data_IF_024269283030
#
_entry.id   IF_024269283030
#
_cell.length_a   1.000
_cell.length_b   1.000
_cell.length_c   1.000
_cell.angle_alpha   90.00
_cell.angle_beta   90.00
_cell.angle_gamma   90.00
#
_symmetry.space_group_name_H-M   'P 1'
#
loop_
_entity.id
_entity.type
_entity.pdbx_description
1 polymer ?
#
# COMPACT_ATOMS: atom_id res chain seq x y z
N UNK A 1 -48.20 69.04 26.66
CA UNK A 1 -48.41 68.04 25.61
C UNK A 1 -47.53 66.89 25.94
N UNK A 2 -47.57 65.73 26.40
CA UNK A 2 -47.04 64.87 26.57
C UNK A 2 -46.98 63.41 25.13
N UNK A 3 -46.08 63.12 24.91
CA UNK A 3 -45.38 62.31 23.98
C UNK A 3 -44.69 61.40 24.40
N UNK A 4 -44.97 59.67 24.81
CA UNK A 4 -44.29 58.78 25.37
C UNK A 4 -44.20 58.26 24.03
N UNK A 5 -42.34 58.16 24.44
CA UNK A 5 -41.76 57.08 23.16
C UNK A 5 -41.13 55.84 23.90
N UNK A 6 -42.20 54.45 23.80
CA UNK A 6 -42.08 53.27 23.53
C UNK A 6 -40.78 53.04 23.20
N UNK A 7 -39.68 52.06 24.39
CA UNK A 7 -38.42 51.15 23.85
C UNK A 7 -39.09 49.89 23.38
N UNK A 8 -39.06 49.46 22.45
CA UNK A 8 -38.58 47.85 21.64
C UNK A 8 -37.29 47.37 21.90
N UNK A 9 -37.79 46.88 22.80
CA UNK A 9 -36.45 45.24 23.30
C UNK A 9 -36.78 44.10 21.76
N UNK A 10 -35.39 44.42 20.63
CA UNK A 10 -35.84 43.26 20.00
C UNK A 10 -34.54 42.19 20.58
N UNK A 11 -35.20 41.16 20.96
CA UNK A 11 -34.50 39.81 21.13
C UNK A 11 -33.99 38.99 19.83
N UNK A 12 -32.96 38.93 20.12
CA UNK A 12 -31.70 38.52 19.40
C UNK A 12 -31.60 37.38 19.72
N UNK A 13 -32.10 36.34 18.60
CA UNK A 13 -32.11 34.18 18.73
C UNK A 13 -30.70 34.36 18.84
N UNK A 14 -29.84 33.70 19.76
CA UNK A 14 -28.95 32.78 19.85
C UNK A 14 -28.64 31.33 18.65
N UNK A 15 -28.21 31.72 17.69
CA UNK A 15 -27.98 30.69 17.02
C UNK A 15 -26.82 30.06 17.25
N UNK A 16 -26.84 29.13 18.35
CA UNK A 16 -26.04 27.80 18.73
C UNK A 16 -25.69 26.83 16.88
N UNK A 17 -24.44 27.45 16.79
CA UNK A 17 -24.31 26.45 15.38
C UNK A 17 -23.07 25.58 15.53
N UNK A 18 -23.38 24.59 15.56
CA UNK A 18 -22.51 22.99 15.91
C UNK A 18 -21.80 23.25 14.76
N UNK A 19 -20.44 24.17 14.70
CA UNK A 19 -19.68 24.03 13.93
C UNK A 19 -18.66 22.88 13.78
N UNK A 20 -19.15 21.24 13.76
CA UNK A 20 -18.17 20.28 13.36
C UNK A 20 -17.65 20.75 11.92
N UNK A 21 -16.51 21.48 11.39
CA UNK A 21 -15.88 21.81 10.27
C UNK A 21 -15.31 20.42 10.15
N UNK A 22 -15.87 19.24 9.33
CA UNK A 22 -15.01 18.49 8.91
C UNK A 22 -13.63 18.63 7.97
N UNK A 23 -12.35 18.65 8.73
CA UNK A 23 -11.01 19.13 7.71
C UNK A 23 -10.89 18.23 6.96
N UNK A 24 -11.54 18.51 5.36
CA UNK A 24 -11.17 17.92 4.63
C UNK A 24 -9.26 18.05 4.33
N UNK A 25 -8.80 17.30 4.82
CA UNK A 25 -7.71 17.00 4.88
C UNK A 25 -7.52 17.02 2.74
N UNK A 26 -6.98 18.20 2.44
CA UNK A 26 -6.64 18.23 1.05
C UNK A 26 -5.42 17.40 0.91
N UNK A 27 -5.38 16.57 0.73
CA UNK A 27 -4.50 15.81 -0.28
C UNK A 27 -3.60 16.20 -0.96
N UNK A 28 -2.27 16.75 -0.70
CA UNK A 28 -1.76 17.55 -1.30
C UNK A 28 -1.89 17.04 -3.22
N UNK A 29 -2.31 17.39 -4.27
CA UNK A 29 -1.76 17.43 -5.43
C UNK A 29 -0.61 17.24 -5.70
N UNK A 30 -0.20 16.39 -5.58
CA UNK A 30 1.02 15.94 -6.53
C UNK A 30 1.04 15.45 -8.09
N UNK A 31 1.36 16.12 -9.18
CA UNK A 31 1.57 15.55 -10.47
C UNK A 31 1.94 14.27 -10.08
N UNK A 32 0.84 13.37 -10.78
CA UNK A 32 0.64 12.01 -10.71
C UNK A 32 1.69 10.62 -11.33
N UNK A 33 2.61 10.94 -10.46
CA UNK A 33 3.22 10.21 -10.93
C UNK A 33 3.16 8.64 -10.34
N UNK A 34 2.60 7.69 -11.20
CA UNK A 34 2.05 6.21 -10.92
C UNK A 34 3.58 5.06 -10.43
N UNK A 35 2.71 4.80 -8.99
CA UNK A 35 3.91 4.35 -8.60
C UNK A 35 3.65 2.45 -9.16
N UNK A 36 5.12 2.14 -9.21
CA UNK A 36 5.63 1.03 -10.10
C UNK A 36 5.57 -0.21 -8.56
N UNK A 37 4.71 -0.71 -9.11
CA UNK A 37 5.13 -1.94 -7.44
C UNK A 37 5.83 -3.04 -7.92
N UNK A 38 6.92 -4.43 -7.53
CA UNK A 38 7.56 -5.16 -7.44
C UNK A 38 7.13 -5.79 -6.07
N UNK A 39 7.15 -7.04 -6.74
CA UNK A 39 6.87 -8.19 -5.44
C UNK A 39 7.56 -8.61 -5.21
N UNK A 40 8.05 -9.67 -4.14
CA UNK A 40 9.23 -10.45 -4.02
C UNK A 40 8.90 -11.08 -2.75
N UNK A 41 8.38 -12.74 -2.57
CA UNK A 41 8.69 -13.36 -1.93
C UNK A 41 9.56 -14.61 -1.52
N UNK A 42 9.68 -15.25 -0.50
CA UNK A 42 10.23 -16.57 -0.71
C UNK A 42 10.11 -18.38 -0.97
N UNK A 43 9.03 -17.80 -1.36
CA UNK A 43 7.97 -18.99 -1.88
C UNK A 43 6.57 -18.97 -1.25
N UNK A 44 5.96 -19.60 -2.50
CA UNK A 44 3.99 -19.75 -1.98
C UNK A 44 3.66 -19.98 -0.73
N UNK A 45 2.99 -19.38 -0.31
CA UNK A 45 2.06 -19.56 1.16
C UNK A 45 0.89 -18.90 1.11
N UNK A 46 -0.07 -19.79 1.71
CA UNK A 46 -1.67 -19.82 1.67
C UNK A 46 -1.81 -18.57 2.25
N UNK A 47 -1.34 -17.90 3.13
CA UNK A 47 -1.58 -16.24 4.11
C UNK A 47 -1.09 -15.35 3.23
N UNK A 48 0.29 -15.38 2.23
CA UNK A 48 0.27 -14.69 1.19
C UNK A 48 -0.60 -14.32 0.09
N UNK A 49 -1.13 -15.08 -0.10
CA UNK A 49 -2.61 -14.96 -1.42
C UNK A 49 -3.72 -13.90 -0.86
N UNK A 50 -4.13 -14.25 0.58
CA UNK A 50 -5.00 -13.83 1.74
C UNK A 50 -4.82 -12.11 2.06
N UNK A 51 -3.49 -12.33 2.19
CA UNK A 51 -2.43 -11.07 2.73
C UNK A 51 -2.96 -9.95 1.46
N UNK A 52 -2.28 -10.55 0.24
CA UNK A 52 -2.02 -9.81 -0.85
C UNK A 52 -3.81 -9.27 -1.34
N UNK A 53 -4.71 -10.35 -1.18
CA UNK A 53 -5.50 -9.82 -2.00
C UNK A 53 -6.45 -9.03 -0.79
N UNK A 54 -6.43 -9.42 0.61
CA UNK A 54 -6.48 -7.38 1.52
C UNK A 54 -5.85 -6.68 1.12
N UNK A 55 -4.84 -6.49 0.98
CA UNK A 55 -4.39 -5.55 0.44
C UNK A 55 -5.13 -4.93 -0.82
N UNK A 56 -4.77 -5.62 -1.54
CA UNK A 56 -5.51 -5.09 -2.61
C UNK A 56 -7.11 -4.39 -2.64
N UNK A 57 -7.83 -4.95 -1.76
CA UNK A 57 -8.97 -4.71 -1.50
C UNK A 57 -9.10 -3.23 -1.03
N UNK A 58 -8.13 -3.44 0.46
CA UNK A 58 -8.26 -1.93 1.00
C UNK A 58 -7.54 -0.78 -0.01
N UNK A 59 -6.58 -1.37 -1.16
CA UNK A 59 -6.13 -0.26 -1.77
C UNK A 59 -7.69 0.22 -2.78
N UNK A 60 -8.01 -0.86 -3.19
CA UNK A 60 -9.53 -0.47 -3.81
C UNK A 60 -10.56 0.52 -3.39
N UNK A 61 -10.75 0.07 -2.38
CA UNK A 61 -11.79 0.99 -1.06
C UNK A 61 -10.68 1.86 -0.71
N UNK A 62 -9.69 2.64 -1.16
CA UNK A 62 -9.18 4.12 -0.89
C UNK A 62 -8.99 4.81 -2.37
N UNK A 63 -9.43 4.25 -3.57
CA UNK A 63 -9.26 4.48 -4.79
C UNK A 63 -7.98 4.80 -4.96
N UNK A 64 -6.66 3.81 -5.04
CA UNK A 64 -5.77 3.78 -5.36
C UNK A 64 -5.29 2.82 -6.15
N UNK A 65 -6.21 1.57 -6.58
CA UNK A 65 -6.27 1.60 -7.60
C UNK A 65 -7.84 0.90 -7.72
N UNK A 66 -7.86 0.48 -9.07
CA UNK A 66 -9.21 0.44 -10.27
C UNK A 66 -10.36 -0.82 -9.35
N UNK A 67 -9.50 -1.69 -9.32
CA UNK A 67 -10.26 -3.02 -8.96
C UNK A 67 -9.59 -4.20 -7.85
N UNK A 68 -10.09 -4.60 -6.94
CA UNK A 68 -9.31 -4.97 -5.44
C UNK A 68 -9.66 -6.30 -5.26
N UNK A 69 -11.50 -7.09 -5.71
CA UNK A 69 -11.70 -8.25 -6.07
C UNK A 69 -10.97 -8.99 -6.71
N UNK A 70 -9.81 -9.48 -6.18
CA UNK A 70 -9.01 -10.20 -6.28
C UNK A 70 -9.52 -12.06 -6.43
N UNK A 71 -9.63 -12.92 -7.15
CA UNK A 71 -9.97 -14.47 -6.99
C UNK A 71 -8.86 -14.94 -6.70
N UNK A 72 -8.88 -15.63 -5.40
CA UNK A 72 -7.90 -16.27 -4.85
C UNK A 72 -7.75 -17.18 -5.12
N UNK A 73 -6.72 -18.15 -5.64
CA UNK A 73 -6.85 -19.71 -6.70
C UNK A 73 -6.71 -20.81 -5.79
N UNK A 74 -8.03 -22.02 -5.45
CA UNK A 74 -8.23 -22.49 -5.10
C UNK A 74 -6.88 -23.87 -4.98
N UNK A 75 -6.56 -24.30 -3.74
CA UNK A 75 -5.48 -25.95 -3.67
C UNK A 75 -4.56 -25.84 -4.21
N UNK A 76 -3.51 -24.06 -4.44
CA UNK A 76 -2.54 -24.18 -4.16
C UNK A 76 -2.06 -22.33 -3.43
N UNK A 77 -0.96 -22.65 -3.27
CA UNK A 77 -0.54 -21.52 -2.56
C UNK A 77 0.47 -20.76 -3.15
N UNK A 78 0.50 -21.08 -4.78
CA UNK A 78 1.15 -19.78 -5.73
C UNK A 78 0.84 -18.59 -5.67
N UNK A 79 1.07 -17.43 -5.39
CA UNK A 79 0.90 -16.21 -5.28
C UNK A 79 0.50 -15.58 -6.93
N UNK A 80 1.73 -15.95 -7.79
CA UNK A 80 1.68 -15.41 -9.09
C UNK A 80 0.46 -15.34 -9.83
N UNK A 81 -0.87 -16.27 -9.80
CA UNK A 81 -2.08 -16.28 -10.49
C UNK A 81 -3.11 -15.04 -9.84
N UNK A 82 -2.53 -14.40 -8.92
CA UNK A 82 -3.02 -13.36 -7.83
C UNK A 82 -2.13 -12.32 -8.35
N UNK A 83 -1.31 -12.30 -8.35
CA UNK A 83 0.14 -11.15 -8.67
C UNK A 83 -0.34 -11.06 -10.52
N UNK A 84 -0.79 -11.82 -11.54
CA UNK A 84 -0.49 -11.41 -13.27
C UNK A 84 -2.16 -10.91 -12.47
N UNK A 85 -3.35 -11.05 -12.49
CA UNK A 85 -4.86 -10.55 -12.45
C UNK A 85 -4.03 -9.29 -11.66
N UNK A 86 -3.87 -8.56 -10.83
CA UNK A 86 -3.47 -7.41 -10.35
C UNK A 86 -2.61 -6.22 -11.39
N UNK A 87 -1.90 -6.84 -11.84
CA UNK A 87 -1.26 -6.47 -12.81
C UNK A 87 -2.05 -6.33 -14.20
N UNK A 88 -3.27 -7.14 -14.57
CA UNK A 88 -3.74 -7.06 -15.90
C UNK A 88 -5.13 -5.98 -15.14
N UNK A 89 -5.82 -6.47 -14.49
CA UNK A 89 -7.13 -5.40 -13.61
C UNK A 89 -7.18 -4.53 -12.86
N UNK A 90 -5.88 -4.60 -11.85
CA UNK A 90 -6.47 -3.69 -10.56
C UNK A 90 -5.54 -2.11 -10.97
N UNK A 91 -4.86 -2.16 -12.19
CA UNK A 91 -3.93 -0.66 -12.21
C UNK A 91 -4.48 0.73 -12.50
N UNK A 92 -4.62 1.77 -11.81
CA UNK A 92 -5.51 2.42 -11.48
C UNK A 92 -4.39 3.72 -11.64
N UNK A 93 -4.94 5.30 -11.14
CA UNK A 93 -4.29 6.64 -11.48
C UNK A 93 -3.13 6.46 -11.14
N UNK A 94 -3.27 5.99 -9.82
CA UNK A 94 -2.01 6.24 -8.80
C UNK A 94 -1.12 5.18 -8.66
N UNK A 95 -1.52 4.10 -8.84
CA UNK A 95 -0.55 2.94 -8.84
C UNK A 95 -0.24 1.88 -9.68
N UNK A 96 0.22 0.88 -10.25
CA UNK A 96 0.23 -0.29 -11.26
C UNK A 96 1.35 -1.28 -11.10
N UNK A 97 0.67 -2.10 -11.01
CA UNK A 97 1.85 -3.65 -10.62
C UNK A 97 2.23 -4.08 -11.62
N UNK A 98 3.59 -4.02 -11.57
CA UNK A 98 4.40 -4.47 -12.56
C UNK A 98 4.35 -6.07 -12.69
N UNK A 99 3.54 -6.39 -14.24
CA UNK A 99 3.88 -7.85 -14.41
C UNK A 99 4.69 -8.71 -14.72
N UNK A 100 6.12 -7.67 -15.01
CA UNK A 100 6.92 -8.42 -14.77
C UNK A 100 8.08 -8.15 -13.76
N UNK A 101 7.33 -8.20 -13.21
CA UNK A 101 7.62 -7.44 -11.32
C UNK A 101 7.83 -8.62 -10.18
N UNK A 102 7.44 -9.63 -10.57
CA UNK A 102 6.94 -10.85 -9.64
C UNK A 102 7.79 -11.69 -9.46
N UNK A 103 9.03 -12.07 -8.28
CA UNK A 103 10.21 -12.39 -7.86
C UNK A 103 9.72 -13.59 -6.85
N UNK A 104 9.57 -15.16 -6.99
CA UNK A 104 9.80 -15.97 -5.89
C UNK A 104 10.51 -16.93 -6.14
N UNK A 105 10.95 -17.18 -5.12
CA UNK A 105 12.05 -17.94 -4.74
C UNK A 105 12.00 -19.36 -4.79
N UNK A 106 10.77 -19.67 -4.69
CA UNK A 106 10.31 -21.06 -4.26
C UNK A 106 10.82 -22.20 -3.34
N UNK A 107 11.11 -21.16 -2.29
CA UNK A 107 12.00 -22.11 -1.32
C UNK A 107 13.39 -22.13 -1.37
N UNK A 108 14.39 -22.01 -2.57
CA UNK A 108 15.15 -22.13 -2.96
C UNK A 108 15.89 -21.11 -2.58
N UNK A 109 17.13 -21.42 -2.03
CA UNK A 109 17.96 -20.41 -1.53
C UNK A 109 19.47 -19.53 -2.84
N UNK A 110 19.39 -20.27 -4.00
CA UNK A 110 20.21 -19.98 -4.88
C UNK A 110 19.30 -18.94 -6.24
N UNK A 111 17.70 -19.71 -6.01
CA UNK A 111 17.20 -18.60 -6.55
C UNK A 111 16.80 -17.02 -5.84
N UNK A 112 16.63 -17.33 -4.44
CA UNK A 112 16.65 -16.28 -3.12
C UNK A 112 17.55 -15.18 -3.82
N UNK A 113 18.91 -15.88 -3.65
CA UNK A 113 19.48 -15.14 -4.45
C UNK A 113 20.19 -13.85 -5.62
N UNK A 114 19.58 -15.21 -7.03
CA UNK A 114 19.41 -14.40 -7.83
C UNK A 114 18.65 -13.09 -8.14
N UNK A 115 17.09 -13.45 -7.64
CA UNK A 115 16.35 -12.49 -7.31
C UNK A 115 16.47 -11.56 -6.65
N UNK A 116 17.46 -10.99 -5.49
CA UNK A 116 17.55 -10.24 -5.01
C UNK A 116 18.15 -10.01 -5.93
N UNK A 117 19.13 -10.14 -6.53
CA UNK A 117 20.57 -9.34 -6.81
C UNK A 117 19.38 -8.65 -8.42
N UNK A 118 18.60 -9.70 -9.20
CA UNK A 118 17.87 -8.74 -10.28
C UNK A 118 17.17 -7.53 -10.10
N UNK A 119 16.12 -7.62 -8.89
CA UNK A 119 14.87 -6.81 -8.38
C UNK A 119 16.45 -5.74 -7.82
N UNK A 120 17.33 -6.01 -7.16
CA UNK A 120 18.13 -4.23 -6.69
C UNK A 120 19.08 -4.18 -7.72
N UNK A 121 19.74 -4.71 -8.94
CA UNK A 121 20.28 -4.30 -10.39
C UNK A 121 18.78 -3.55 -10.89
N UNK A 122 17.53 -4.03 -10.90
CA UNK A 122 16.47 -3.22 -11.69
C UNK A 122 16.22 -1.94 -11.32
N UNK A 123 16.12 -1.79 -9.67
CA UNK A 123 15.99 -0.73 -8.96
C UNK A 123 16.86 0.28 -9.39
N UNK A 124 18.50 0.42 -9.68
CA UNK A 124 19.20 1.12 -9.57
C UNK A 124 19.89 0.87 -11.23
N UNK A 125 19.89 0.51 -11.49
CA UNK A 125 19.80 0.48 -13.23
C UNK A 125 18.40 1.03 -14.69
N UNK A 126 17.37 0.37 -14.16
CA UNK A 126 16.38 1.14 -14.78
C UNK A 126 15.69 1.91 -14.48
N UNK A 127 15.55 2.15 -12.73
CA UNK A 127 14.52 2.96 -12.08
C UNK A 127 13.14 2.71 -12.44
N UNK A 128 12.77 1.70 -13.02
CA UNK A 128 11.51 1.55 -13.06
C UNK A 128 10.46 0.73 -12.30
N UNK A 129 10.70 0.72 -10.54
CA UNK A 129 10.56 0.30 -9.47
C UNK A 129 10.55 1.46 -9.12
N UNK A 130 9.40 1.72 -8.04
CA UNK A 130 9.15 2.34 -7.02
C UNK A 130 8.34 2.51 -5.82
N UNK A 131 8.08 1.40 -5.46
CA UNK A 131 7.72 0.22 -4.66
C UNK A 131 8.24 -1.30 -4.69
N UNK A 132 8.11 -2.16 -3.26
CA UNK A 132 8.22 -2.89 -3.68
C UNK A 132 7.31 -3.88 -2.13
N UNK A 133 6.92 -4.70 -2.40
CA UNK A 133 6.00 -5.36 -1.76
C UNK A 133 6.76 -7.04 -1.20
N UNK A 134 7.40 -7.10 -0.03
CA UNK A 134 8.48 -8.03 0.05
C UNK A 134 7.42 -9.01 1.32
N UNK A 135 6.96 -10.07 0.69
CA UNK A 135 6.54 -10.69 1.64
C UNK A 135 7.27 -12.38 2.44
N UNK A 136 7.04 -12.22 3.48
CA UNK A 136 7.74 -13.39 4.32
C UNK A 136 9.33 -12.51 5.12
N UNK A 137 9.34 -13.21 5.77
CA UNK A 137 10.55 -12.63 6.11
C UNK A 137 11.82 -12.77 5.56
N UNK A 138 12.18 -13.41 5.15
CA UNK A 138 13.01 -13.83 3.03
C UNK A 138 13.21 -12.42 2.75
N UNK A 139 12.04 -12.03 2.27
CA UNK A 139 12.23 -11.06 0.93
C UNK A 139 11.73 -9.66 2.03
N UNK A 140 11.34 -9.84 3.41
CA UNK A 140 11.40 -9.21 4.14
C UNK A 140 13.14 -8.20 3.88
N UNK A 141 13.51 -9.66 5.04
CA UNK A 141 15.31 -9.30 5.25
C UNK A 141 15.90 -8.88 4.12
N UNK A 142 15.56 -9.53 3.19
CA UNK A 142 16.50 -9.21 2.01
C UNK A 142 16.56 -7.64 1.22
N UNK A 143 15.02 -7.11 1.08
CA UNK A 143 14.89 -5.56 0.73
C UNK A 143 14.84 -4.56 1.94
N UNK A 144 13.90 -4.81 2.77
CA UNK A 144 14.03 -4.12 4.16
C UNK A 144 15.84 -3.59 4.60
N UNK A 145 16.73 -4.10 4.47
CA UNK A 145 18.14 -4.11 5.00
C UNK A 145 18.80 -3.82 3.49
N UNK A 146 18.30 -3.81 2.47
CA UNK A 146 19.37 -3.09 1.25
C UNK A 146 19.47 -1.53 1.12
N UNK A 147 20.52 -1.05 0.74
CA UNK A 147 20.98 0.08 0.46
C UNK A 147 19.56 0.52 -1.08
N UNK A 148 18.96 0.73 -0.70
CA UNK A 148 17.73 1.32 -1.94
C UNK A 148 16.97 2.42 -1.33
N UNK A 149 16.75 3.24 -2.40
CA UNK A 149 15.44 4.70 -2.34
C UNK A 149 14.44 4.33 -2.43
N UNK A 150 13.46 3.34 -2.54
CA UNK A 150 12.59 2.75 -2.66
C UNK A 150 11.96 2.21 -1.49
N UNK A 151 10.71 2.90 -1.17
CA UNK A 151 10.30 2.22 -0.10
C UNK A 151 9.73 0.72 -0.34
N UNK A 152 9.88 -0.26 0.66
CA UNK A 152 9.67 -1.71 1.18
C UNK A 152 8.61 -1.43 2.16
N UNK A 153 7.71 -2.58 1.60
CA UNK A 153 6.57 -2.89 2.26
C UNK A 153 6.33 -4.26 2.74
N UNK A 154 7.30 -4.75 3.74
CA UNK A 154 7.53 -6.22 4.58
C UNK A 154 6.14 -6.68 5.15
N UNK A 155 5.73 -7.30 4.64
CA UNK A 155 3.96 -8.16 4.89
C UNK A 155 4.37 -9.97 5.72
N UNK A 156 3.56 -10.00 6.51
CA UNK A 156 3.77 -11.18 6.60
C UNK A 156 5.02 -11.89 7.45
N UNK A 157 5.46 -11.21 8.08
CA UNK A 157 6.70 -11.32 8.88
C UNK A 157 6.24 -11.76 10.24
N UNK A 158 7.17 -12.84 11.01
CA UNK A 158 6.37 -13.23 12.02
C UNK A 158 6.64 -12.79 13.34
N UNK A 159 8.26 -12.01 13.27
CA UNK A 159 8.92 -10.82 14.23
C UNK A 159 9.78 -10.15 13.40
N UNK A 160 9.46 -9.31 13.33
CA UNK A 160 10.29 -8.13 12.31
C UNK A 160 11.18 -7.20 13.10
N UNK A 161 11.36 -7.70 14.36
CA UNK A 161 12.63 -7.08 15.34
C UNK A 161 13.64 -8.28 15.23
N UNK A 162 13.22 -9.02 15.64
CA UNK A 162 14.01 -10.39 15.90
C UNK A 162 14.63 -10.71 14.74
N UNK A 163 13.73 -10.79 13.58
CA UNK A 163 14.50 -11.10 11.97
C UNK A 163 15.77 -9.59 11.88
N UNK A 164 15.41 -8.76 12.35
CA UNK A 164 16.40 -7.54 12.09
C UNK A 164 15.69 -7.06 10.95
N UNK A 165 14.83 -6.86 10.14
CA UNK A 165 13.85 -6.24 10.09
C UNK A 165 13.39 -5.19 9.99
N UNK A 166 13.09 -4.95 11.57
CA UNK A 166 12.96 -3.44 11.93
C UNK A 166 13.33 -3.18 13.33
N UNK A 167 13.49 -2.05 13.33
CA UNK A 167 14.50 -1.56 14.48
C UNK A 167 13.86 -1.65 15.86
N UNK A 168 12.58 -1.85 15.62
CA UNK A 168 11.79 -1.23 16.64
C UNK A 168 10.45 -1.30 16.35
N UNK A 169 9.12 -1.75 17.31
CA UNK A 169 7.68 -1.62 16.58
C UNK A 169 7.10 -0.44 17.17
N UNK A 170 7.70 0.66 17.51
CA UNK A 170 7.38 1.93 18.29
C UNK A 170 7.50 2.96 17.40
#
# INVERSE_FOLDING_TARGET
MLMCGGLLFAAVPASAGDGTQAVQEKTPAHPEKKWRVAYIEGGGYTDYQRILAATAKGLAELGVIADGDVPIPEKTDDTRPIWDWLAEHAGGDRLVFLKDGYYSANWDAAQRAANRKALLDRIREKGDVDMIFAFGTWAGLDMATADISVPVFSMSVTDAVQAGIAKSLK
#
